data_IF_115515704400
#
_entry.id   IF_115515704400
#
_cell.length_a   1.000
_cell.length_b   1.000
_cell.length_c   1.000
_cell.angle_alpha   90.00
_cell.angle_beta   90.00
_cell.angle_gamma   90.00
#
_symmetry.space_group_name_H-M   'P 1'
#
loop_
_entity.id
_entity.type
_entity.pdbx_description
1 polymer ?
#
# COMPACT_ATOMS: atom_id res chain seq x y z
N UNK A 1 9.86 5.50 -2.55
CA UNK A 1 9.78 4.20 -3.21
C UNK A 1 8.55 4.01 -3.53
N UNK A 2 8.81 3.13 -5.10
CA UNK A 2 7.40 2.76 -5.85
C UNK A 2 7.60 1.32 -6.39
N UNK A 3 6.07 0.63 -6.60
CA UNK A 3 5.84 -0.69 -7.07
C UNK A 3 5.04 0.04 -8.59
N UNK A 4 5.24 -0.84 -9.43
CA UNK A 4 4.07 -0.83 -10.58
C UNK A 4 3.44 -2.03 -10.55
N UNK A 5 2.03 -1.76 -10.53
CA UNK A 5 1.24 -2.67 -10.53
C UNK A 5 1.21 -3.24 -12.25
N UNK A 6 0.53 -4.36 -12.24
CA UNK A 6 0.62 -5.05 -13.72
C UNK A 6 -0.72 -5.10 -13.99
N UNK A 7 -1.34 -4.80 -15.08
CA UNK A 7 -2.75 -4.32 -15.86
C UNK A 7 -3.98 -5.86 -15.57
N UNK A 8 -2.98 -6.81 -15.37
CA UNK A 8 -3.47 -8.10 -14.90
C UNK A 8 -3.94 -8.02 -13.05
N UNK A 9 -3.51 -7.40 -12.20
CA UNK A 9 -3.50 -7.01 -11.18
C UNK A 9 -4.29 -6.03 -10.75
N UNK A 10 -5.63 -6.00 -10.89
CA UNK A 10 -6.52 -4.70 -9.95
C UNK A 10 -6.53 -4.51 -8.95
N UNK A 11 -5.21 -3.89 -8.48
CA UNK A 11 -4.88 -3.93 -6.91
C UNK A 11 -5.62 -2.19 -6.61
N UNK A 12 -6.53 -1.89 -5.67
CA UNK A 12 -7.01 -0.43 -5.15
C UNK A 12 -6.79 -0.37 -3.80
N UNK A 13 -5.91 0.48 -3.50
CA UNK A 13 -4.93 0.52 -2.07
C UNK A 13 -5.94 1.47 -1.07
N UNK A 14 -7.33 2.16 -2.04
CA UNK A 14 -8.26 2.67 -1.01
C UNK A 14 -9.28 1.41 -0.43
N UNK A 15 -9.99 0.47 -1.70
CA UNK A 15 -10.55 -0.71 -1.41
C UNK A 15 -10.15 -1.47 -0.04
N UNK A 16 -8.80 -1.42 -0.48
CA UNK A 16 -8.12 -2.77 0.31
C UNK A 16 -7.73 -2.03 2.08
N UNK A 17 -7.44 -0.61 2.04
CA UNK A 17 -7.19 -0.11 3.63
C UNK A 17 -8.97 0.16 4.08
N UNK A 18 -9.81 1.14 3.16
CA UNK A 18 -11.27 1.11 3.73
C UNK A 18 -12.15 -0.48 4.54
N UNK A 19 -11.80 -1.27 3.94
CA UNK A 19 -12.83 -2.50 4.20
C UNK A 19 -12.78 -2.75 5.77
N UNK A 20 -11.79 -2.06 6.69
CA UNK A 20 -12.37 -2.12 8.02
C UNK A 20 -11.56 -3.14 8.82
N UNK A 21 -10.81 -3.73 7.82
CA UNK A 21 -9.84 -5.06 7.97
C UNK A 21 -8.07 -4.76 8.81
N UNK A 22 -7.96 -3.16 8.41
CA UNK A 22 -6.39 -2.04 9.07
C UNK A 22 -6.58 -1.35 9.32
N UNK A 23 -7.49 -1.58 10.92
CA UNK A 23 -7.35 -0.87 11.72
C UNK A 23 -6.34 0.37 12.65
N UNK A 24 -5.02 0.35 11.47
CA UNK A 24 -3.91 1.05 11.92
C UNK A 24 -3.42 2.22 10.72
N UNK A 25 -4.48 2.19 9.65
CA UNK A 25 -4.59 2.96 8.57
C UNK A 25 -5.75 4.39 8.35
N UNK A 26 -4.76 5.44 8.34
CA UNK A 26 -5.59 6.96 8.17
C UNK A 26 -5.74 7.32 6.73
N UNK A 27 -6.27 7.88 6.53
CA UNK A 27 -6.15 8.49 5.03
C UNK A 27 -5.72 10.00 5.67
N UNK A 28 -4.86 10.92 5.30
CA UNK A 28 -4.44 12.23 5.51
C UNK A 28 -3.93 12.76 4.05
N UNK A 29 -5.15 13.32 3.03
CA UNK A 29 -5.42 13.83 1.85
C UNK A 29 -5.14 12.27 0.60
N UNK A 30 -4.19 12.53 -0.15
CA UNK A 30 -3.93 11.32 -0.69
C UNK A 30 -3.03 10.32 -0.28
N UNK A 31 -2.64 10.18 0.99
CA UNK A 31 -1.79 9.24 1.04
C UNK A 31 -2.32 8.69 2.13
N UNK A 32 -2.19 7.13 2.52
CA UNK A 32 -2.60 6.53 3.73
C UNK A 32 -1.20 6.52 4.81
N UNK A 33 -1.20 6.78 5.78
CA UNK A 33 -0.76 6.71 7.12
C UNK A 33 -0.69 5.82 7.86
N UNK A 34 0.46 4.65 8.29
CA UNK A 34 0.08 3.31 9.44
C UNK A 34 1.34 2.87 9.16
N UNK A 35 1.30 1.68 10.07
CA UNK A 35 2.06 0.59 10.34
C UNK A 35 2.09 -0.52 10.29
N UNK A 36 3.25 -0.70 9.26
CA UNK A 36 3.07 -2.61 8.72
C UNK A 36 3.97 -2.91 9.89
N UNK A 37 4.03 -3.85 10.47
CA UNK A 37 4.92 -4.74 11.42
C UNK A 37 5.70 -3.93 12.36
N UNK A 38 5.40 -2.68 13.10
CA UNK A 38 6.03 -1.72 13.89
C UNK A 38 7.30 -0.71 13.00
N UNK A 39 6.62 -1.22 11.94
CA UNK A 39 7.51 0.16 10.54
C UNK A 39 6.45 0.87 10.83
N UNK A 40 6.17 2.51 10.71
CA UNK A 40 5.16 3.38 10.24
C UNK A 40 6.19 3.69 9.22
N UNK A 41 4.60 3.71 7.91
CA UNK A 41 4.93 4.38 6.60
C UNK A 41 3.89 4.94 6.41
N UNK A 42 4.18 5.58 4.99
CA UNK A 42 3.23 6.07 4.18
C UNK A 42 2.81 5.64 2.88
N UNK A 43 1.58 5.01 2.11
CA UNK A 43 1.38 4.39 1.20
C UNK A 43 -0.04 5.38 0.40
N UNK A 44 0.70 5.81 -1.24
CA UNK A 44 -0.33 6.09 -2.00
C UNK A 44 -0.40 5.05 -3.60
N UNK A 45 -1.93 5.29 -3.82
CA UNK A 45 -1.58 4.72 -5.36
C UNK A 45 -2.04 5.67 -6.41
N UNK A 46 -1.10 5.96 -7.36
CA UNK A 46 -1.01 6.78 -8.17
C UNK A 46 -1.27 6.23 -9.86
N UNK A 47 -2.91 6.06 -10.28
CA UNK A 47 -3.44 5.17 -11.46
C UNK A 47 -2.85 3.39 -10.91
N UNK A 48 -1.60 3.42 -11.96
CA UNK A 48 -0.79 1.77 -11.56
C UNK A 48 0.55 1.49 -10.76
N UNK A 49 0.79 2.96 -9.93
CA UNK A 49 1.53 2.98 -9.37
C UNK A 49 1.70 2.87 -8.04
N UNK A 50 1.95 1.99 -7.53
CA UNK A 50 2.28 2.43 -5.90
C UNK A 50 3.44 2.90 -4.98
N UNK A 51 2.87 4.32 -4.62
CA UNK A 51 3.94 4.95 -4.05
C UNK A 51 4.40 4.87 -2.32
N UNK A 52 4.94 4.12 -1.84
CA UNK A 52 5.28 4.32 -0.18
C UNK A 52 6.60 4.77 -0.31
N UNK A 53 6.78 5.24 1.33
CA UNK A 53 7.55 5.90 2.42
C UNK A 53 7.92 5.20 3.66
N UNK A 54 8.68 4.78 3.89
CA UNK A 54 8.96 4.87 5.24
C UNK A 54 9.35 3.00 5.50
N UNK A 55 9.10 2.29 4.31
CA UNK A 55 9.37 0.76 4.39
C UNK A 55 9.69 0.52 3.12
N UNK A 56 10.22 -0.92 3.24
CA UNK A 56 10.93 -1.52 2.11
C UNK A 56 9.89 -2.21 1.11
N UNK A 57 9.98 -2.46 -0.14
CA UNK A 57 9.46 -2.53 -1.33
C UNK A 57 8.96 -4.38 -1.49
N UNK A 58 10.03 -4.58 -0.67
CA UNK A 58 9.10 -6.36 -0.21
C UNK A 58 8.17 -6.34 0.50
N UNK A 59 8.27 -5.56 1.80
CA UNK A 59 7.32 -5.68 2.92
C UNK A 59 6.28 -5.27 2.32
N UNK A 60 5.99 -3.73 1.84
CA UNK A 60 4.51 -3.94 1.07
C UNK A 60 4.25 -4.47 0.06
N UNK A 61 5.06 -5.56 -0.61
CA UNK A 61 4.65 -6.46 -1.52
C UNK A 61 3.98 -7.25 -0.52
N UNK A 62 4.36 -7.99 0.29
CA UNK A 62 4.24 -8.97 1.12
C UNK A 62 3.10 -8.68 1.77
N UNK A 63 2.82 -7.58 2.58
CA UNK A 63 1.76 -6.95 2.99
C UNK A 63 0.39 -7.11 1.99
N UNK A 64 0.29 -6.41 1.21
CA UNK A 64 -0.24 -6.52 -0.16
C UNK A 64 -0.40 -7.20 -0.91
N UNK A 65 0.17 -8.31 -0.53
CA UNK A 65 0.03 -9.51 -1.49
C UNK A 65 0.39 -9.58 -3.01
N UNK A 66 1.17 -8.40 -2.86
CA UNK A 66 1.75 -7.45 -4.69
C UNK A 66 3.22 -8.66 -5.19
N UNK A 67 2.78 -9.99 -4.59
CA UNK A 67 4.44 -10.73 -4.78
C UNK A 67 3.82 -11.59 -6.62
N UNK A 68 5.07 -11.29 -7.19
CA UNK A 68 5.15 -12.04 -8.45
C UNK A 68 4.72 -13.35 -8.79
N UNK A 69 3.64 -13.81 -9.54
CA UNK A 69 3.07 -15.42 -10.13
C UNK A 69 3.82 -14.89 -11.74
#
# INVERSE_FOLDING_TARGET
MKIVLGPTQPFNLDSTLCCGQAFRWEKVGEWWYGVIKDTPLRVRQVDNVLEFEGANSSLVKTYFGLGDN
#
